data_IF_652230926773
#
_entry.id   IF_652230926773
#
_cell.length_a   1.000
_cell.length_b   1.000
_cell.length_c   1.000
_cell.angle_alpha   90.00
_cell.angle_beta   90.00
_cell.angle_gamma   90.00
#
_symmetry.space_group_name_H-M   'P 1'
#
loop_
_entity.id
_entity.type
_entity.pdbx_description
1 polymer ?
#
# COMPACT_ATOMS: atom_id res chain seq x y z
N UNK A 1 -20.31 -18.66 19.86
CA UNK A 1 -20.15 -17.50 20.59
C UNK A 1 -18.84 -16.87 20.17
N UNK A 2 -18.55 -15.37 19.54
CA UNK A 2 -17.59 -15.18 19.09
C UNK A 2 -17.10 -14.27 20.00
N UNK A 3 -15.49 -14.76 20.66
CA UNK A 3 -15.02 -13.94 21.96
C UNK A 3 -14.96 -12.60 21.57
N UNK A 4 -15.06 -11.39 22.56
CA UNK A 4 -14.73 -9.95 22.64
C UNK A 4 -13.34 -9.80 21.96
N UNK A 5 -13.28 -8.39 21.12
CA UNK A 5 -12.03 -8.90 20.57
C UNK A 5 -11.25 -7.36 21.45
N UNK A 6 -10.06 -8.38 21.70
CA UNK A 6 -8.86 -7.32 22.05
C UNK A 6 -8.67 -6.21 21.51
N UNK A 7 -7.94 -5.10 22.40
CA UNK A 7 -8.26 -4.05 22.34
C UNK A 7 -6.74 -3.68 21.25
N UNK A 8 -6.13 -4.66 20.74
CA UNK A 8 -5.28 -4.64 19.54
C UNK A 8 -6.10 -4.96 18.64
N UNK A 9 -7.32 -6.05 18.46
CA UNK A 9 -7.84 -5.99 17.38
C UNK A 9 -9.18 -5.24 16.89
N UNK A 10 -9.17 -4.53 17.78
CA UNK A 10 -9.90 -3.25 17.94
C UNK A 10 -9.25 -2.13 17.19
N UNK A 11 -8.20 -1.91 17.74
CA UNK A 11 -7.52 -1.01 16.88
C UNK A 11 -6.92 -0.92 15.76
N UNK A 12 -6.55 -2.44 15.11
CA UNK A 12 -6.36 -2.51 13.87
C UNK A 12 -7.63 -2.52 12.87
N UNK A 13 -8.79 -2.66 13.28
CA UNK A 13 -10.21 -3.10 12.57
C UNK A 13 -10.52 -1.41 12.33
N UNK A 14 -10.79 -0.64 13.67
CA UNK A 14 -10.50 0.83 13.37
C UNK A 14 -9.21 1.16 12.81
N UNK A 15 -8.46 1.15 12.60
CA UNK A 15 -7.13 1.02 11.40
C UNK A 15 -7.76 1.20 9.81
N UNK A 16 -8.29 -0.09 9.74
CA UNK A 16 -8.57 -0.25 8.59
C UNK A 16 -9.88 -0.20 7.77
N UNK A 17 -10.99 0.40 8.85
CA UNK A 17 -12.61 1.17 8.59
C UNK A 17 -11.80 2.35 7.92
N UNK A 18 -11.10 3.28 8.67
CA UNK A 18 -10.64 4.48 8.17
C UNK A 18 -9.04 4.86 6.90
N UNK A 19 -9.24 3.44 6.63
CA UNK A 19 -8.39 3.53 5.49
C UNK A 19 -9.34 3.48 4.11
N UNK A 20 -10.27 2.45 4.30
CA UNK A 20 -10.97 1.70 3.40
C UNK A 20 -12.12 3.43 3.38
N UNK A 21 -12.61 4.02 4.54
CA UNK A 21 -13.54 5.09 3.88
C UNK A 21 -12.43 6.71 3.07
N UNK A 22 -11.14 6.95 3.77
CA UNK A 22 -10.17 7.64 3.39
C UNK A 22 -10.06 7.60 1.85
N UNK A 23 -9.84 6.13 1.38
CA UNK A 23 -9.68 5.62 0.00
C UNK A 23 -10.81 6.01 -0.85
N UNK A 24 -11.83 5.77 -0.38
CA UNK A 24 -12.97 5.98 -0.73
C UNK A 24 -13.34 6.97 -1.11
N UNK A 25 -13.19 8.07 -0.40
CA UNK A 25 -13.30 9.81 -0.33
C UNK A 25 -12.50 10.22 -1.49
N UNK A 26 -11.39 9.37 -1.62
CA UNK A 26 -9.64 10.29 -2.20
C UNK A 26 -10.55 9.49 -3.80
N UNK A 27 -11.18 8.26 -4.28
CA UNK A 27 -11.84 8.04 -5.28
C UNK A 27 -12.96 9.10 -5.67
N UNK A 28 -13.90 9.69 -4.82
CA UNK A 28 -15.14 9.49 -5.07
C UNK A 28 -14.15 11.98 -5.60
N UNK A 29 -13.25 12.29 -4.95
CA UNK A 29 -12.59 13.34 -4.97
C UNK A 29 -11.91 13.25 -6.74
N UNK A 30 -11.40 12.70 -6.93
CA UNK A 30 -10.36 12.73 -8.10
C UNK A 30 -9.74 11.75 -8.86
N UNK A 31 -10.98 10.27 -8.71
CA UNK A 31 -10.78 9.02 -9.21
C UNK A 31 -9.73 7.99 -9.09
N UNK A 32 -9.16 7.59 -9.54
CA UNK A 32 -8.18 6.70 -9.08
C UNK A 32 -6.87 7.76 -9.01
N UNK A 33 -6.44 8.70 -9.98
CA UNK A 33 -5.44 9.67 -9.15
C UNK A 33 -5.62 9.67 -7.43
N UNK A 34 -6.64 9.93 -7.05
CA UNK A 34 -6.56 9.88 -5.40
C UNK A 34 -6.54 9.04 -4.67
N UNK A 35 -7.16 7.68 -5.17
CA UNK A 35 -6.45 6.52 -4.90
C UNK A 35 -4.92 6.64 -4.87
N UNK A 36 -3.84 6.99 -5.78
CA UNK A 36 -2.63 6.70 -5.50
C UNK A 36 -2.02 7.54 -4.42
N UNK A 37 -3.02 8.78 -4.94
CA UNK A 37 -1.80 9.93 -3.93
C UNK A 37 -2.88 9.33 -2.17
N UNK A 38 -3.13 9.50 -2.24
CA UNK A 38 -3.88 9.04 -0.78
C UNK A 38 -2.94 7.80 0.19
N UNK A 39 -2.81 6.78 -0.87
CA UNK A 39 -1.57 5.61 -0.45
C UNK A 39 -0.40 6.26 -0.42
N UNK A 40 -0.12 7.22 -1.10
CA UNK A 40 1.69 8.14 -1.61
C UNK A 40 1.66 8.79 0.30
N UNK A 41 0.90 9.49 0.34
CA UNK A 41 0.85 10.60 1.58
C UNK A 41 0.65 9.32 3.07
N UNK A 42 -0.50 8.40 3.04
CA UNK A 42 -0.19 6.81 4.02
C UNK A 42 1.41 6.62 4.05
N UNK A 43 1.89 5.90 2.80
CA UNK A 43 2.93 5.34 3.15
C UNK A 43 4.18 5.84 3.80
N UNK A 44 4.24 7.38 3.19
CA UNK A 44 4.98 8.64 3.18
C UNK A 44 4.90 9.21 5.07
N UNK A 45 4.06 9.14 5.10
CA UNK A 45 3.50 9.13 7.29
C UNK A 45 4.41 7.59 7.92
N UNK A 46 3.81 6.55 7.45
CA UNK A 46 4.49 5.32 8.08
C UNK A 46 6.18 5.67 7.70
N UNK A 47 6.88 5.58 6.45
CA UNK A 47 8.14 5.47 6.71
C UNK A 47 8.85 6.71 7.54
N UNK A 48 8.05 8.03 8.10
CA UNK A 48 8.66 9.26 8.67
C UNK A 48 8.58 7.88 10.22
N UNK A 49 7.29 7.41 10.51
CA UNK A 49 7.75 6.66 11.71
C UNK A 49 8.70 5.89 12.32
N UNK A 50 8.52 5.01 10.95
CA UNK A 50 9.58 4.00 11.15
C UNK A 50 11.13 4.95 11.43
N UNK A 51 11.50 5.73 10.60
CA UNK A 51 12.80 6.15 10.92
C UNK A 51 12.66 6.90 12.07
N UNK A 52 11.86 7.41 12.57
CA UNK A 52 11.65 7.95 14.10
C UNK A 52 12.08 6.67 15.20
N UNK A 53 11.55 5.58 14.48
CA UNK A 53 11.72 4.59 15.91
C UNK A 53 12.97 3.84 15.22
N UNK A 54 14.31 4.84 14.39
CA UNK A 54 15.23 4.06 14.16
C UNK A 54 15.25 3.30 12.97
N UNK A 55 14.33 2.79 12.56
CA UNK A 55 14.63 1.71 11.22
C UNK A 55 14.98 2.51 10.00
N UNK A 56 15.54 2.75 9.93
CA UNK A 56 16.02 3.96 8.56
C UNK A 56 16.49 3.01 7.20
N UNK A 57 16.47 2.02 6.94
CA UNK A 57 16.76 0.80 5.85
C UNK A 57 15.29 1.18 5.33
N UNK A 58 14.00 1.06 5.98
CA UNK A 58 13.41 1.44 4.95
C UNK A 58 13.06 2.77 3.82
N UNK A 59 14.16 3.58 3.78
CA UNK A 59 13.98 4.52 2.72
C UNK A 59 14.74 3.73 1.47
N UNK A 60 15.68 3.15 1.65
CA UNK A 60 16.58 2.15 0.56
C UNK A 60 15.59 1.26 0.44
N UNK A 61 14.58 0.72 1.13
CA UNK A 61 13.56 -0.57 0.58
C UNK A 61 12.57 0.29 -0.34
N UNK A 62 11.48 1.52 0.50
CA UNK A 62 11.35 1.73 -0.75
C UNK A 62 11.67 2.41 -2.32
N UNK A 63 12.55 3.06 -1.82
CA UNK A 63 13.89 3.54 -2.97
C UNK A 63 14.06 2.03 -4.20
N UNK A 64 14.00 1.36 -3.53
CA UNK A 64 14.09 0.36 -4.61
C UNK A 64 12.61 -0.30 -5.38
N UNK A 65 11.81 -0.24 -4.52
CA UNK A 65 10.07 -0.35 -5.29
C UNK A 65 9.81 0.53 -6.00
N UNK A 66 10.32 2.06 -6.04
CA UNK A 66 9.84 3.13 -6.94
C UNK A 66 10.75 2.73 -8.07
N UNK A 67 11.94 2.17 -7.84
CA UNK A 67 12.87 2.31 -9.39
C UNK A 67 12.66 0.60 -10.20
N UNK A 68 11.89 -0.09 -9.24
CA UNK A 68 11.28 -1.21 -10.08
C UNK A 68 10.08 -1.11 -10.98
N UNK A 69 9.10 -0.25 -9.98
CA UNK A 69 7.74 0.01 -10.54
C UNK A 69 8.49 0.97 -11.71
N UNK A 70 9.33 1.78 -12.29
CA UNK A 70 9.99 2.74 -13.09
C UNK A 70 10.49 1.63 -14.16
N UNK A 71 10.92 0.75 -13.82
CA UNK A 71 11.54 -0.36 -15.23
C UNK A 71 10.65 -1.10 -15.46
N UNK A 72 9.73 -1.83 -14.52
CA UNK A 72 8.62 -2.35 -15.51
C UNK A 72 7.77 -1.40 -16.10
N UNK A 73 7.71 -0.59 -15.98
CA UNK A 73 7.07 0.69 -16.64
C UNK A 73 7.75 0.93 -18.18
N UNK A 74 8.48 0.97 -17.86
CA UNK A 74 9.59 0.61 -19.52
C UNK A 74 9.78 -0.04 -20.42
N UNK A 75 9.71 -1.45 -19.37
CA UNK A 75 9.23 -2.51 -20.39
C UNK A 75 8.48 -2.66 -20.95
N UNK A 76 7.31 -2.60 -20.09
CA UNK A 76 5.81 -2.70 -20.80
C UNK A 76 5.72 -1.55 -21.63
N UNK A 77 6.45 -0.55 -21.92
CA UNK A 77 5.82 0.91 -23.15
C UNK A 77 6.99 0.02 -24.22
N UNK A 78 7.78 -0.76 -24.36
CA UNK A 78 9.24 -1.00 -24.99
C UNK A 78 8.09 -2.54 -25.37
N UNK A 79 7.10 -2.99 -25.09
CA UNK A 79 6.28 -4.18 -25.54
C UNK A 79 6.52 -5.52 -24.95
N UNK A 80 7.04 -5.56 -23.56
CA UNK A 80 7.34 -6.49 -22.79
C UNK A 80 6.07 -6.18 -21.61
N UNK A 81 5.54 -6.78 -21.59
CA UNK A 81 4.18 -6.55 -20.29
C UNK A 81 4.65 -7.60 -18.89
N UNK A 82 5.46 -8.44 -19.75
CA UNK A 82 5.50 -10.09 -18.70
C UNK A 82 5.76 -9.48 -16.91
N UNK A 83 7.13 -8.73 -17.06
CA UNK A 83 7.66 -7.97 -15.84
C UNK A 83 6.14 -7.09 -14.64
N UNK A 84 5.69 -6.33 -15.48
CA UNK A 84 4.47 -5.79 -14.93
C UNK A 84 3.21 -6.74 -14.40
N UNK A 85 3.06 -7.98 -15.36
CA UNK A 85 1.78 -8.52 -14.97
C UNK A 85 2.73 -9.63 -13.50
N UNK A 86 3.66 -10.05 -13.97
CA UNK A 86 4.43 -10.83 -12.21
C UNK A 86 3.96 -9.86 -11.40
N UNK A 87 4.47 -8.78 -11.47
CA UNK A 87 4.66 -7.46 -9.98
C UNK A 87 3.18 -7.03 -9.45
N UNK A 88 2.05 -6.77 -10.43
CA UNK A 88 0.33 -6.66 -10.42
C UNK A 88 0.38 -8.57 -9.69
N UNK A 89 1.00 -9.59 -9.97
CA UNK A 89 0.02 -10.76 -9.68
C UNK A 89 0.92 -10.73 -8.01
N UNK A 90 2.36 -10.36 -7.95
CA UNK A 90 2.25 -10.87 -6.47
C UNK A 90 2.26 -9.74 -5.46
N UNK A 91 1.72 -8.47 -5.99
CA UNK A 91 1.62 -7.71 -5.19
C UNK A 91 -0.24 -7.63 -4.27
N UNK A 92 -1.10 -8.39 -5.55
CA UNK A 92 -1.97 -8.43 -5.10
C UNK A 92 -2.57 -9.77 -4.87
N UNK A 93 -1.63 -10.88 -4.19
CA UNK A 93 -1.47 -11.93 -3.82
C UNK A 93 -1.84 -11.54 -2.44
N UNK A 94 -0.05 -11.00 -2.00
CA UNK A 94 0.06 -10.63 -0.59
C UNK A 94 -0.70 -9.33 0.14
N UNK A 95 -1.31 -8.18 -0.96
CA UNK A 95 -2.71 -8.18 -0.03
C UNK A 95 -3.62 -8.46 0.13
N UNK A 96 -3.64 -9.39 -0.92
CA UNK A 96 -5.02 -10.47 -0.20
C UNK A 96 -4.40 -10.90 0.81
N UNK A 97 -3.53 -11.28 1.17
CA UNK A 97 -3.12 -12.78 2.43
C UNK A 97 -2.99 -11.45 3.58
N UNK A 98 -1.92 -10.52 3.04
CA UNK A 98 -1.92 -9.64 4.55
C UNK A 98 -2.49 -8.33 4.70
N UNK A 99 -3.55 -7.22 3.62
CA UNK A 99 -3.60 -6.60 3.36
C UNK A 99 -5.17 -6.19 4.65
N UNK A 100 -5.15 -5.25 4.42
CA UNK A 100 -6.66 -4.26 5.38
C UNK A 100 -8.10 -5.59 4.63
N UNK A 101 -8.43 -6.15 5.53
CA UNK A 101 -9.56 -7.09 5.17
C UNK A 101 -10.78 -6.00 5.31
N UNK A 102 -11.63 -5.82 4.07
CA UNK A 102 -12.97 -5.33 3.56
C UNK A 102 -13.58 -5.94 4.58
#
# INVERSE_FOLDING_TARGET
>A
MTRPLSSAERSIQGRNRWLTEEERKAIESRGEIGRMEFWLRVTRSEITREIKAGRGDVITAFTLVCRLFKLVLEKRQAGDPRLFDHLMQYAGTVLKQHGPRH
#
